data_IF_811628491007
#
_entry.id   IF_811628491007
#
_cell.length_a   1.000
_cell.length_b   1.000
_cell.length_c   1.000
_cell.angle_alpha   90.00
_cell.angle_beta   90.00
_cell.angle_gamma   90.00
#
_symmetry.space_group_name_H-M   'P 1'
#
loop_
_entity.id
_entity.type
_entity.pdbx_description
1 polymer ?
#
# COMPACT_ATOMS: atom_id res chain seq x y z
N UNK A 1 4.40 13.86 22.72
CA UNK A 1 3.74 15.11 22.87
C UNK A 1 2.15 15.30 22.42
N UNK A 2 2.15 15.78 21.32
CA UNK A 2 0.57 16.38 20.33
C UNK A 2 0.20 14.73 19.90
N UNK A 3 0.77 13.72 19.99
CA UNK A 3 0.15 12.01 19.53
C UNK A 3 -0.39 11.97 21.16
N UNK A 4 0.72 11.99 22.35
CA UNK A 4 -0.08 11.67 23.66
C UNK A 4 -1.19 12.27 24.28
N UNK A 5 -1.10 13.35 24.08
CA UNK A 5 -2.43 14.40 24.31
C UNK A 5 -3.51 14.28 23.13
N UNK A 6 -3.63 13.54 22.19
CA UNK A 6 -4.35 13.23 21.20
C UNK A 6 -4.71 12.12 21.70
N UNK A 7 -4.04 11.02 22.36
CA UNK A 7 -4.51 9.14 22.69
C UNK A 7 -5.39 9.68 23.76
N UNK A 8 -4.68 10.59 25.38
CA UNK A 8 -5.49 10.92 26.61
C UNK A 8 -6.99 11.36 26.14
N UNK A 9 -7.12 12.41 24.79
CA UNK A 9 -8.45 12.79 24.86
C UNK A 9 -9.26 12.16 24.21
N UNK A 10 -8.81 10.90 23.43
CA UNK A 10 -9.87 9.30 22.78
C UNK A 10 -9.99 8.82 23.79
N UNK A 11 -8.78 8.35 24.86
CA UNK A 11 -9.20 7.74 25.86
C UNK A 11 -10.13 7.81 27.09
N UNK A 12 -10.15 9.31 27.19
CA UNK A 12 -11.37 10.21 27.74
C UNK A 12 -12.30 9.68 27.34
N UNK A 13 -12.85 10.22 25.55
CA UNK A 13 -13.97 9.97 24.98
C UNK A 13 -14.28 8.42 25.19
N UNK A 14 -13.46 7.30 25.23
CA UNK A 14 -13.83 5.97 25.20
C UNK A 14 -14.37 5.44 26.32
N UNK A 15 -14.26 6.19 27.89
CA UNK A 15 -14.45 5.61 29.11
C UNK A 15 -16.20 6.32 29.56
N UNK A 16 -16.87 7.28 28.07
CA UNK A 16 -17.94 7.72 28.79
C UNK A 16 -18.86 6.60 28.50
N UNK A 17 -19.98 6.91 29.62
CA UNK A 17 -20.96 5.40 29.65
C UNK A 17 -21.89 5.89 28.11
N UNK A 18 -21.91 7.00 27.83
CA UNK A 18 -22.79 7.07 26.23
C UNK A 18 -21.61 6.52 25.04
N UNK A 19 -20.44 6.33 25.16
CA UNK A 19 -19.97 5.80 24.07
C UNK A 19 -19.82 5.21 23.00
N UNK A 20 -20.67 3.72 23.47
CA UNK A 20 -20.78 2.91 22.82
C UNK A 20 -22.20 3.00 22.16
N UNK A 21 -22.88 4.02 22.27
CA UNK A 21 -24.27 4.84 21.53
C UNK A 21 -24.36 4.31 20.14
N UNK A 22 -22.98 4.97 19.70
CA UNK A 22 -22.82 4.33 18.47
C UNK A 22 -21.50 3.56 18.11
N UNK A 23 -22.41 2.32 17.50
CA UNK A 23 -21.18 1.79 17.46
C UNK A 23 -20.27 1.92 16.53
N UNK A 24 -20.42 2.34 15.48
CA UNK A 24 -19.24 2.86 14.05
C UNK A 24 -18.30 3.82 14.72
N UNK A 25 -18.88 4.78 15.27
CA UNK A 25 -17.77 5.86 15.84
C UNK A 25 -16.94 5.27 17.43
N UNK A 26 -17.75 4.32 17.98
CA UNK A 26 -16.53 3.35 18.77
C UNK A 26 -15.15 2.76 18.30
N UNK A 27 -15.85 1.97 17.55
CA UNK A 27 -14.93 1.64 16.26
C UNK A 27 -13.92 2.22 15.73
N UNK A 28 -14.41 3.25 14.94
CA UNK A 28 -13.26 4.28 14.59
C UNK A 28 -12.08 4.69 15.70
N UNK A 29 -12.75 5.18 16.86
CA UNK A 29 -12.31 5.77 18.20
C UNK A 29 -11.25 4.65 18.88
N UNK A 30 -11.67 3.22 18.61
CA UNK A 30 -10.66 2.27 19.38
C UNK A 30 -9.68 1.86 18.30
N UNK A 31 -10.06 2.31 16.91
CA UNK A 31 -8.90 1.86 16.03
C UNK A 31 -7.88 2.90 16.29
N UNK A 32 -8.38 3.73 16.27
CA UNK A 32 -7.30 5.46 16.52
C UNK A 32 -6.39 5.32 17.44
N UNK A 33 -7.13 4.79 19.23
CA UNK A 33 -5.99 4.43 19.96
C UNK A 33 -5.16 3.16 19.60
N UNK A 34 -5.40 2.54 19.14
CA UNK A 34 -4.41 0.98 19.03
C UNK A 34 -3.47 1.53 18.16
N UNK A 35 -3.65 2.41 17.47
CA UNK A 35 -2.99 2.97 16.27
C UNK A 35 -1.95 4.17 16.81
N UNK A 36 -2.62 4.82 17.39
CA UNK A 36 -1.44 5.76 18.81
C UNK A 36 -0.48 5.17 19.64
N UNK A 37 -1.23 4.09 19.85
CA UNK A 37 -0.07 3.48 21.32
C UNK A 37 0.88 2.74 20.77
N UNK A 38 0.45 2.03 19.71
CA UNK A 38 1.81 1.63 18.60
C UNK A 38 2.97 2.57 18.17
N UNK A 39 2.40 3.54 17.86
CA UNK A 39 3.48 4.76 17.61
C UNK A 39 3.63 5.04 18.47
N UNK A 40 3.50 5.48 19.33
CA UNK A 40 3.77 5.94 20.33
C UNK A 40 4.61 5.00 21.04
N UNK A 41 4.85 3.90 21.29
CA UNK A 41 5.48 3.06 21.42
C UNK A 41 6.58 2.61 20.70
N UNK A 42 6.52 2.43 19.18
CA UNK A 42 7.55 2.67 18.56
C UNK A 42 8.94 3.57 18.97
N UNK A 43 8.52 4.95 19.02
CA UNK A 43 9.10 6.30 19.17
C UNK A 43 10.00 6.32 19.94
N UNK A 44 9.36 5.67 21.57
CA UNK A 44 9.85 5.41 22.63
C UNK A 44 11.11 4.29 22.66
N UNK A 45 10.61 3.52 21.86
CA UNK A 45 11.75 2.26 21.74
C UNK A 45 12.87 3.12 20.97
N UNK A 46 12.54 3.41 19.83
CA UNK A 46 13.54 4.27 19.27
C UNK A 46 14.75 5.49 20.15
N UNK A 47 13.95 5.89 20.72
CA UNK A 47 14.84 6.92 21.75
C UNK A 47 15.76 6.04 22.38
N UNK A 48 14.85 5.04 23.11
CA UNK A 48 15.81 3.99 24.23
C UNK A 48 16.93 3.70 23.68
N UNK A 49 16.68 3.28 22.39
CA UNK A 49 18.38 2.93 21.19
C UNK A 49 18.89 3.49 21.23
N UNK A 50 18.52 4.59 20.87
CA UNK A 50 19.26 6.77 21.21
C UNK A 50 20.22 6.63 21.91
N UNK A 51 19.73 6.42 23.49
CA UNK A 51 20.01 7.08 24.11
C UNK A 51 21.08 6.09 24.64
N UNK A 52 20.90 4.45 24.23
CA UNK A 52 21.43 3.31 24.86
C UNK A 52 23.08 3.37 23.78
N UNK A 53 23.02 4.32 22.25
CA UNK A 53 24.53 4.20 22.18
C UNK A 53 24.46 2.91 21.19
N UNK A 54 23.21 2.17 20.72
CA UNK A 54 23.05 1.28 19.64
C UNK A 54 23.25 1.68 18.39
N UNK A 55 24.14 1.51 17.32
CA UNK A 55 24.40 1.96 16.55
C UNK A 55 24.60 1.06 14.86
N UNK A 56 24.11 0.33 15.54
CA UNK A 56 23.75 -1.36 14.47
C UNK A 56 22.11 -1.13 13.81
N UNK A 57 22.08 -0.43 12.68
CA UNK A 57 21.05 -0.30 11.88
C UNK A 57 19.77 1.14 12.41
N UNK A 58 20.44 1.34 13.22
CA UNK A 58 19.66 2.60 13.88
C UNK A 58 19.13 3.58 12.62
N UNK A 59 20.39 3.94 11.75
CA UNK A 59 20.01 4.63 10.57
C UNK A 59 18.87 4.11 9.79
N UNK A 60 19.05 3.17 9.25
CA UNK A 60 17.93 2.44 8.85
C UNK A 60 16.23 2.14 9.78
N UNK A 61 16.50 1.64 11.00
CA UNK A 61 15.38 1.86 11.28
C UNK A 61 14.52 3.82 11.64
N UNK A 62 15.39 4.51 11.89
CA UNK A 62 15.39 5.81 11.66
C UNK A 62 14.59 6.15 10.30
N UNK A 63 15.23 6.08 9.20
CA UNK A 63 14.30 6.06 7.75
C UNK A 63 13.56 5.27 7.64
N UNK A 64 13.01 4.45 8.11
CA UNK A 64 11.80 3.76 8.06
C UNK A 64 10.75 4.44 8.74
N UNK A 65 11.09 4.80 9.89
CA UNK A 65 9.78 5.62 10.80
C UNK A 65 9.71 7.06 9.78
N UNK A 66 11.05 7.61 9.35
CA UNK A 66 10.91 8.82 9.24
C UNK A 66 9.33 8.59 7.69
N UNK A 67 9.76 7.68 6.81
CA UNK A 67 8.76 7.26 5.78
C UNK A 67 7.45 7.30 6.09
N UNK A 68 7.24 6.72 7.46
CA UNK A 68 5.76 6.57 8.29
C UNK A 68 5.01 8.34 8.72
N UNK A 69 6.33 8.63 8.74
CA UNK A 69 4.77 10.52 9.36
C UNK A 69 4.73 11.29 7.79
N UNK A 70 5.26 10.58 6.39
CA UNK A 70 4.93 11.09 5.50
C UNK A 70 3.43 10.49 5.21
N UNK A 71 3.14 9.23 5.90
CA UNK A 71 2.32 8.85 5.59
C UNK A 71 1.24 8.32 6.75
N UNK A 72 0.50 9.84 6.54
CA UNK A 72 -0.04 10.20 7.82
C UNK A 72 -1.72 10.41 7.23
N UNK A 73 -2.02 10.04 6.43
CA UNK A 73 -3.49 10.51 5.86
C UNK A 73 -4.46 9.37 7.04
N UNK A 74 -5.61 9.20 6.35
CA UNK A 74 -6.35 9.08 7.30
C UNK A 74 -6.35 7.29 7.19
N UNK A 75 -6.78 6.87 6.00
CA UNK A 75 -6.80 5.55 5.57
C UNK A 75 -5.17 5.14 5.09
N UNK A 76 -3.99 5.96 5.36
CA UNK A 76 -2.64 5.16 4.60
C UNK A 76 -2.12 4.14 5.41
N UNK A 77 -2.42 3.53 6.94
CA UNK A 77 -2.51 2.42 7.16
C UNK A 77 -2.97 1.23 6.82
N UNK A 78 -3.98 1.38 6.21
CA UNK A 78 -4.67 0.27 5.44
C UNK A 78 -4.39 -0.79 4.87
N UNK A 79 -4.88 -1.81 4.31
CA UNK A 79 -4.35 -2.83 2.75
C UNK A 79 -5.15 -1.75 2.33
N UNK A 80 -4.59 -2.22 0.45
CA UNK A 80 -5.17 -1.81 -0.54
C UNK A 80 -5.79 -2.70 -1.33
N UNK A 81 -6.48 -2.48 -2.39
CA UNK A 81 -7.15 -2.96 -3.61
C UNK A 81 -6.49 -2.21 -4.53
N UNK A 82 -5.67 -2.59 -5.45
CA UNK A 82 -4.88 -2.28 -6.54
C UNK A 82 -5.87 -2.85 -8.03
N UNK A 83 -6.05 -2.21 -8.56
CA UNK A 83 -7.00 -2.55 -9.86
C UNK A 83 -5.68 -2.22 -10.83
N UNK A 84 -5.75 -2.68 -11.94
CA UNK A 84 -5.09 -2.73 -13.34
C UNK A 84 -6.22 -3.00 -14.64
N UNK A 85 -6.40 -2.10 -15.22
CA UNK A 85 -6.81 -2.27 -16.25
C UNK A 85 -6.23 -1.45 -17.59
N UNK A 86 -6.02 -2.18 -19.03
CA UNK A 86 -5.82 -2.55 -20.15
C UNK A 86 -6.25 -0.74 -20.64
N UNK A 87 -5.82 0.14 -21.25
CA UNK A 87 -5.77 0.97 -22.06
C UNK A 87 -5.99 0.96 -23.26
N UNK A 88 -6.05 2.30 -24.03
CA UNK A 88 -5.72 2.34 -25.43
C UNK A 88 -4.90 1.58 -25.74
N UNK A 89 -4.31 0.84 -26.92
CA UNK A 89 -3.59 0.41 -27.37
C UNK A 89 -3.74 -1.14 -28.08
N UNK A 90 -4.99 -1.94 -27.35
CA UNK A 90 -5.29 -3.09 -28.13
C UNK A 90 -4.22 -4.33 -27.54
N UNK A 91 -3.32 -5.18 -28.00
CA UNK A 91 -2.86 -6.18 -27.34
C UNK A 91 -1.37 -5.97 -26.81
N UNK A 92 -0.54 -4.39 -27.07
CA UNK A 92 0.16 -4.08 -26.56
C UNK A 92 -0.53 -3.72 -25.31
N UNK A 93 -1.24 -2.85 -25.30
CA UNK A 93 -1.82 -2.44 -24.09
C UNK A 93 -2.24 -3.19 -22.95
N UNK A 94 -2.57 -4.73 -23.43
CA UNK A 94 -2.88 -5.60 -22.84
C UNK A 94 -1.58 -6.20 -21.93
N UNK A 95 -0.71 -6.35 -23.13
CA UNK A 95 0.78 -6.89 -22.59
C UNK A 95 1.78 -5.74 -21.40
N UNK A 96 0.91 -4.65 -21.55
CA UNK A 96 1.78 -3.82 -20.98
C UNK A 96 0.83 -3.94 -19.54
N UNK A 97 -0.36 -4.00 -19.30
CA UNK A 97 -1.20 -4.22 -18.21
C UNK A 97 -1.00 -5.52 -17.24
N UNK A 98 0.08 -6.49 -17.81
CA UNK A 98 0.56 -7.80 -17.52
C UNK A 98 1.77 -7.57 -17.17
N UNK A 99 2.78 -6.36 -17.74
CA UNK A 99 4.02 -6.05 -17.03
C UNK A 99 3.65 -5.54 -15.43
N UNK A 100 2.67 -4.27 -15.80
CA UNK A 100 2.40 -3.45 -14.61
C UNK A 100 1.89 -4.82 -13.35
N UNK A 101 1.25 -5.64 -13.83
CA UNK A 101 0.81 -6.58 -12.72
C UNK A 101 1.63 -7.07 -12.08
N UNK A 102 2.50 -7.69 -12.67
CA UNK A 102 3.93 -8.23 -12.71
C UNK A 102 4.99 -7.35 -11.32
N UNK A 103 4.95 -6.09 -12.07
CA UNK A 103 5.41 -5.28 -11.72
C UNK A 103 5.20 -4.87 -9.97
N UNK A 104 4.26 -4.77 -10.14
CA UNK A 104 3.46 -4.49 -8.18
C UNK A 104 3.41 -5.91 -7.30
N UNK A 105 3.49 -6.94 -8.16
CA UNK A 105 3.51 -8.14 -7.28
C UNK A 105 4.99 -8.26 -6.96
N UNK A 106 6.65 -8.19 -7.28
CA UNK A 106 7.68 -8.08 -7.00
C UNK A 106 7.54 -6.75 -6.75
N UNK A 107 7.57 -5.67 -6.48
CA UNK A 107 7.50 -4.61 -5.30
C UNK A 107 6.53 -5.00 -4.46
N UNK A 108 5.59 -5.43 -3.78
CA UNK A 108 4.81 -6.31 -2.92
C UNK A 108 5.34 -7.26 -2.01
N UNK A 109 6.23 -8.54 -3.05
CA UNK A 109 6.78 -8.68 -2.51
C UNK A 109 8.57 -8.33 -1.86
N UNK A 110 9.23 -7.70 -2.14
CA UNK A 110 10.34 -6.54 -2.25
C UNK A 110 9.93 -6.12 -0.42
N UNK A 111 8.90 -5.52 -0.41
CA UNK A 111 8.43 -4.47 0.66
C UNK A 111 7.81 -5.71 1.56
N UNK A 112 7.31 -6.80 1.74
CA UNK A 112 7.15 -7.87 2.39
C UNK A 112 5.76 -8.01 2.96
N UNK A 113 4.91 -7.45 1.77
CA UNK A 113 3.63 -7.52 1.85
C UNK A 113 3.22 -8.36 1.19
N UNK A 114 1.59 -9.12 1.68
CA UNK A 114 1.01 -10.36 0.97
C UNK A 114 -0.08 -9.77 0.20
N UNK A 115 0.42 -10.46 -1.38
CA UNK A 115 -0.67 -9.96 -2.32
C UNK A 115 -0.98 -11.26 -2.80
N UNK A 116 -2.25 -11.15 -3.13
CA UNK A 116 -3.47 -11.82 -3.71
C UNK A 116 -4.03 -11.39 -4.93
N UNK A 117 -3.75 -12.09 -5.86
CA UNK A 117 -4.80 -11.84 -7.12
C UNK A 117 -6.21 -12.64 -6.61
N UNK A 118 -7.00 -11.34 -6.70
CA UNK A 118 -8.51 -12.19 -6.16
C UNK A 118 -9.15 -12.13 -7.82
N UNK A 119 -8.93 -11.05 -8.80
CA UNK A 119 -9.27 -11.48 -10.43
C UNK A 119 -8.53 -11.26 -11.43
N UNK A 120 -8.57 -11.84 -11.94
CA UNK A 120 -8.12 -11.51 -13.59
C UNK A 120 -8.38 -12.06 -14.90
N UNK A 121 -9.01 -11.33 -15.89
CA UNK A 121 -9.36 -11.52 -17.12
C UNK A 121 -8.21 -11.37 -18.06
N UNK A 122 -8.20 -12.25 -19.11
CA UNK A 122 -7.31 -12.24 -19.91
C UNK A 122 -7.45 -11.96 -21.22
N UNK A 123 -6.95 -11.15 -22.17
CA UNK A 123 -7.01 -10.78 -23.49
C UNK A 123 -7.10 -11.57 -24.41
N UNK A 124 -6.56 -11.66 -25.79
CA UNK A 124 -7.03 -12.40 -26.75
C UNK A 124 -5.43 -13.09 -26.43
N UNK A 125 -5.58 -14.72 -26.74
CA UNK A 125 -4.05 -15.16 -27.43
C UNK A 125 -3.85 -15.16 -28.70
N UNK A 126 -2.29 -14.67 -28.91
CA UNK A 126 -2.09 -14.27 -29.89
C UNK A 126 -0.29 -13.34 -29.88
N UNK A 127 -0.27 -13.38 -28.50
CA UNK A 127 1.21 -12.58 -28.77
C UNK A 127 2.17 -13.11 -29.16
N UNK A 128 3.48 -12.74 -28.65
CA UNK A 128 4.65 -12.95 -29.79
C UNK A 128 5.06 -14.03 -28.29
N UNK A 129 5.78 -15.43 -28.86
CA UNK A 129 5.82 -16.80 -28.08
C UNK A 129 4.53 -17.28 -27.25
N UNK A 130 3.42 -16.50 -27.30
CA UNK A 130 2.31 -17.54 -27.08
C UNK A 130 1.61 -16.45 -25.97
N UNK A 131 2.60 -15.54 -25.45
CA UNK A 131 1.71 -14.41 -24.19
C UNK A 131 0.45 -14.12 -24.54
N UNK A 132 -0.32 -14.40 -23.35
CA UNK A 132 -1.60 -13.74 -23.23
C UNK A 132 -1.64 -12.50 -22.35
N UNK A 133 -2.14 -11.08 -22.85
CA UNK A 133 -2.28 -9.62 -22.01
C UNK A 133 -3.35 -10.03 -20.85
N UNK A 134 -3.44 -8.90 -20.30
CA UNK A 134 -4.19 -9.30 -19.45
C UNK A 134 -5.08 -7.90 -19.67
N UNK A 135 -6.24 -7.94 -19.61
CA UNK A 135 -7.49 -6.91 -19.81
C UNK A 135 -7.73 -6.15 -18.35
N UNK A 136 -8.09 -6.62 -17.25
CA UNK A 136 -7.98 -6.31 -16.45
C UNK A 136 -7.53 -7.16 -15.27
N UNK A 137 -7.08 -6.75 -13.78
CA UNK A 137 -6.53 -7.89 -12.81
C UNK A 137 -6.93 -6.86 -11.37
N UNK A 138 -7.23 -7.41 -10.23
CA UNK A 138 -7.32 -7.42 -8.86
C UNK A 138 -7.16 -8.10 -8.56
N UNK A 139 -6.16 -6.65 -7.50
CA UNK A 139 -5.01 -7.35 -6.25
C UNK A 139 -5.42 -6.89 -4.92
N UNK A 140 -5.52 -7.99 -3.98
CA UNK A 140 -5.53 -7.51 -2.31
C UNK A 140 -4.07 -7.87 -1.65
N UNK A 141 -4.04 -6.37 -1.15
CA UNK A 141 -2.54 -6.33 -0.88
C UNK A 141 -2.84 -5.87 0.35
N UNK A 142 -2.28 -6.79 1.49
CA UNK A 142 -2.05 -7.03 2.65
C UNK A 142 -0.70 -6.23 3.71
N UNK A 143 -0.85 -5.77 4.14
CA UNK A 143 0.55 -5.16 4.93
C UNK A 143 0.57 -3.75 5.26
N UNK A 144 1.01 -3.42 6.50
CA UNK A 144 1.82 -2.10 6.88
C UNK A 144 1.42 -0.49 5.77
N UNK A 145 0.83 0.36 6.15
CA UNK A 145 0.80 1.14 5.42
C UNK A 145 0.48 0.87 3.67
N UNK A 146 0.07 -0.26 3.65
CA UNK A 146 0.11 -0.48 2.05
C UNK A 146 -0.71 0.69 0.88
N UNK A 147 -1.82 0.76 1.28
CA UNK A 147 -2.46 2.05 0.96
C UNK A 147 -1.69 3.19 1.05
N UNK A 148 -1.30 3.73 1.87
CA UNK A 148 -0.23 4.82 1.96
C UNK A 148 0.80 5.27 0.66
N UNK A 149 1.21 3.60 0.71
CA UNK A 149 2.70 3.54 -0.10
C UNK A 149 2.12 4.04 -2.16
N UNK A 150 1.09 3.15 -2.01
CA UNK A 150 0.10 2.63 -3.44
C UNK A 150 -0.59 3.88 -3.92
N UNK A 151 -1.20 5.02 -3.04
CA UNK A 151 -2.04 5.83 -3.45
C UNK A 151 -1.55 6.75 -4.36
N UNK A 152 -0.10 7.11 -4.62
CA UNK A 152 0.29 8.09 -5.48
C UNK A 152 0.54 7.75 -6.85
N UNK A 153 0.20 5.81 -6.80
CA UNK A 153 0.90 5.11 -8.04
C UNK A 153 -0.89 4.96 -8.82
N UNK A 154 -1.73 5.81 -8.52
CA UNK A 154 -3.06 5.91 -8.97
C UNK A 154 -3.01 6.72 -10.35
N UNK A 155 -3.17 6.25 -11.56
CA UNK A 155 -3.30 6.81 -12.58
C UNK A 155 -2.92 6.66 -13.73
N UNK A 156 -2.82 6.45 -15.31
CA UNK A 156 -2.46 6.16 -16.47
C UNK A 156 -0.84 6.34 -16.44
N UNK A 157 -0.37 5.03 -16.97
CA UNK A 157 1.01 4.70 -16.76
C UNK A 157 0.87 4.27 -18.34
N UNK A 158 2.00 5.21 -19.44
CA UNK A 158 1.91 5.49 -20.67
C UNK A 158 3.59 3.93 -21.05
N UNK A 159 3.14 3.45 -22.01
CA UNK A 159 3.96 2.58 -22.37
C UNK A 159 4.70 3.23 -23.60
N UNK A 160 6.01 3.16 -24.29
CA UNK A 160 6.66 3.85 -25.26
C UNK A 160 7.77 2.63 -25.46
N UNK A 161 7.17 1.95 -26.45
CA UNK A 161 8.39 1.46 -27.23
C UNK A 161 7.87 0.46 -28.49
N UNK A 162 8.96 -0.06 -29.33
CA UNK A 162 8.65 -0.69 -30.35
C UNK A 162 7.92 -2.34 -30.17
N UNK A 163 6.38 -2.29 -30.83
CA UNK A 163 5.86 -3.42 -30.47
C UNK A 163 6.34 -4.38 -30.87
N UNK A 164 6.54 -5.64 -30.15
CA UNK A 164 6.46 -6.89 -30.98
C UNK A 164 5.46 -7.43 -31.54
N UNK A 165 3.90 -6.99 -31.50
CA UNK A 165 2.75 -7.23 -31.91
C UNK A 165 2.79 -7.00 -33.48
N UNK A 166 3.35 -5.57 -34.13
CA UNK A 166 3.09 -4.71 -35.31
C UNK A 166 4.02 -5.99 -36.42
N UNK A 167 2.78 -6.30 -37.33
CA UNK A 167 3.56 -7.27 -38.36
C UNK A 167 4.77 -6.61 -39.23
N UNK A 168 4.81 -4.96 -39.26
CA UNK A 168 6.23 -4.31 -39.72
C UNK A 168 7.04 -4.54 -39.01
N UNK A 169 8.11 -5.66 -39.01
CA UNK A 169 9.33 -5.58 -39.06
C UNK A 169 10.24 -4.81 -39.66
N UNK A 170 10.62 -3.39 -39.10
CA UNK A 170 11.69 -2.41 -39.86
C UNK A 170 13.00 -3.39 -39.73
#
# INVERSE_FOLDING_TARGET
>A
EDKEKRLNQLEKEAQKPDFWKNKEKAIEINQEIANLKEEIERIRNLEKKIQQGESQNLAEEIKKEEIKVFLSGKYDRNNAILQIFAGAGGIDAQDWATMLLRMFERYCERKGFQTKVVHQSFGEAGGPEGRIGTKSATLEIKGDYAYGFLKKETGVHRLVRQSPFSAKKL
#
